data_IF_041092695253
#
_entry.id   IF_041092695253
#
_cell.length_a   1.000
_cell.length_b   1.000
_cell.length_c   1.000
_cell.angle_alpha   90.00
_cell.angle_beta   90.00
_cell.angle_gamma   90.00
#
_symmetry.space_group_name_H-M   'P 1'
#
loop_
_entity.id
_entity.type
_entity.pdbx_description
1 polymer ?
#
# COMPACT_ATOMS: atom_id res chain seq x y z
N UNK A 1 0.04 11.69 -9.45
CA UNK A 1 1.02 12.71 -8.94
C UNK A 1 2.41 12.18 -9.30
N UNK A 2 3.62 12.25 -9.61
CA UNK A 2 4.49 11.42 -9.62
C UNK A 2 5.18 11.71 -8.34
N UNK A 3 5.49 10.56 -7.02
CA UNK A 3 6.46 10.67 -6.43
C UNK A 3 8.05 11.06 -6.55
N UNK A 4 8.71 12.55 -5.67
CA UNK A 4 10.31 13.00 -6.04
C UNK A 4 10.89 12.29 -4.86
N UNK A 5 11.73 12.23 -5.26
CA UNK A 5 12.99 12.38 -4.36
C UNK A 5 12.92 12.33 -2.84
N UNK A 6 12.80 13.92 -3.00
CA UNK A 6 12.53 14.95 -1.46
C UNK A 6 11.34 14.49 -0.52
N UNK A 7 10.58 13.38 -1.60
CA UNK A 7 9.18 13.41 -1.17
C UNK A 7 8.55 12.09 0.04
N UNK A 8 10.23 11.16 -0.32
CA UNK A 8 9.69 10.14 0.22
C UNK A 8 10.19 10.45 2.13
N UNK A 9 9.68 9.50 2.71
CA UNK A 9 10.00 9.29 4.50
C UNK A 9 11.48 8.95 4.69
N UNK A 10 11.97 10.27 4.92
CA UNK A 10 13.93 10.03 4.89
C UNK A 10 14.63 8.61 5.34
N UNK A 11 13.36 8.09 6.52
CA UNK A 11 14.45 6.57 6.55
C UNK A 11 13.80 5.49 6.01
N UNK A 12 13.16 5.90 4.64
CA UNK A 12 13.08 4.53 3.52
C UNK A 12 14.57 4.51 2.86
N UNK A 13 15.14 5.33 2.70
CA UNK A 13 16.35 4.92 2.04
C UNK A 13 17.59 4.70 2.28
N UNK A 14 17.40 4.70 3.76
CA UNK A 14 18.08 4.12 5.13
C UNK A 14 18.20 2.73 5.53
N UNK A 15 16.57 2.39 5.35
CA UNK A 15 16.18 1.15 5.93
C UNK A 15 16.66 0.15 4.72
N UNK A 16 16.18 0.97 3.66
CA UNK A 16 16.12 -0.28 2.53
C UNK A 16 16.00 0.31 1.18
N UNK A 17 17.47 0.36 0.90
CA UNK A 17 18.27 1.32 0.35
C UNK A 17 17.85 0.77 -1.92
N UNK A 18 17.79 -0.65 -1.75
CA UNK A 18 17.28 -1.30 -2.99
C UNK A 18 15.84 -1.39 -3.30
N UNK A 19 15.17 -1.44 -2.44
CA UNK A 19 13.64 -1.05 -2.95
C UNK A 19 13.37 0.06 -2.69
N UNK A 20 13.95 1.52 -2.23
CA UNK A 20 14.35 2.94 -2.57
C UNK A 20 14.71 3.32 -3.99
N UNK A 21 16.35 2.81 -4.48
CA UNK A 21 16.10 2.59 -5.40
C UNK A 21 15.03 2.16 -6.48
N UNK A 22 14.77 1.21 -6.48
CA UNK A 22 13.96 0.88 -7.37
C UNK A 22 12.53 1.43 -7.41
N UNK A 23 11.47 1.94 -6.43
CA UNK A 23 10.56 2.58 -6.54
C UNK A 23 11.11 4.10 -7.07
N UNK A 24 12.07 4.40 -7.18
CA UNK A 24 12.55 5.94 -7.23
C UNK A 24 12.93 5.95 -8.94
N UNK A 25 13.38 4.61 -9.32
CA UNK A 25 13.54 4.50 -11.05
C UNK A 25 12.21 3.94 -11.40
N UNK A 26 11.36 3.58 -10.99
CA UNK A 26 10.23 2.88 -10.94
C UNK A 26 8.87 3.63 -11.88
N UNK A 27 8.98 5.03 -11.79
CA UNK A 27 8.00 5.90 -12.41
C UNK A 27 6.82 5.96 -11.32
N UNK A 28 6.65 5.90 -9.63
CA UNK A 28 5.66 5.96 -9.26
C UNK A 28 4.81 6.55 -9.27
N UNK A 29 3.87 6.58 -9.54
CA UNK A 29 2.97 7.95 -9.73
C UNK A 29 1.28 7.63 -9.00
N UNK A 30 1.22 8.12 -8.00
CA UNK A 30 0.17 8.19 -7.10
C UNK A 30 -1.16 8.70 -7.43
N UNK A 31 -2.43 8.67 -7.27
CA UNK A 31 -3.96 9.45 -7.65
C UNK A 31 -4.11 10.42 -6.17
N UNK A 32 -4.13 11.91 -6.56
CA UNK A 32 -4.51 13.01 -5.52
C UNK A 32 -5.56 12.45 -4.50
N UNK A 33 -6.38 11.00 -4.63
CA UNK A 33 -6.48 10.61 -2.97
C UNK A 33 -5.98 9.49 -2.62
N UNK A 34 -4.61 9.18 -2.74
CA UNK A 34 -3.98 8.77 -1.71
C UNK A 34 -3.10 9.58 -1.27
N UNK A 35 -3.83 9.25 0.18
CA UNK A 35 -3.05 9.54 1.47
C UNK A 35 -1.48 8.93 2.27
N UNK A 36 -1.53 7.67 2.15
CA UNK A 36 -0.04 6.97 2.28
C UNK A 36 0.21 6.35 1.69
N UNK A 37 1.43 6.13 1.02
CA UNK A 37 1.80 4.48 0.54
C UNK A 37 2.50 4.01 1.72
N UNK A 38 2.41 2.64 1.72
CA UNK A 38 2.89 1.44 2.72
C UNK A 38 3.35 0.40 2.07
N UNK A 39 4.88 0.11 2.10
CA UNK A 39 5.57 -1.23 1.74
C UNK A 39 5.78 -1.94 2.56
N UNK A 40 5.26 -3.26 2.99
CA UNK A 40 5.06 -4.52 3.06
C UNK A 40 5.83 -5.70 2.23
N UNK A 41 5.41 -6.54 2.73
CA UNK A 41 6.21 -8.38 2.08
C UNK A 41 7.82 -8.12 1.93
N UNK A 42 8.21 -9.07 1.34
CA UNK A 42 9.54 -9.41 1.19
C UNK A 42 10.91 -8.54 0.76
N UNK A 43 9.97 -7.56 -0.20
CA UNK A 43 10.97 -6.50 -0.31
C UNK A 43 10.75 -5.24 0.78
N UNK A 44 10.32 -5.16 1.42
CA UNK A 44 9.97 -4.54 2.53
C UNK A 44 10.76 -4.66 3.71
N UNK A 45 10.15 -4.70 5.17
CA UNK A 45 11.68 -4.95 6.23
C UNK A 45 11.05 -6.06 6.67
N UNK A 46 9.95 -7.28 5.73
CA UNK A 46 10.08 -8.91 6.42
C UNK A 46 11.69 -8.95 5.66
N UNK A 47 11.88 -8.38 4.74
CA UNK A 47 13.59 -9.14 4.36
C UNK A 47 13.24 -10.57 3.75
N UNK A 48 14.44 -11.40 2.63
CA UNK A 48 14.00 -12.59 2.61
C UNK A 48 13.89 -11.83 0.57
N UNK A 49 13.58 -11.14 0.01
CA UNK A 49 13.39 -11.27 -1.32
C UNK A 49 13.89 -11.84 -2.20
N UNK A 50 13.37 -12.43 -3.45
CA UNK A 50 14.73 -12.70 -4.30
C UNK A 50 14.91 -11.88 -5.43
N UNK A 51 15.69 -12.05 -6.75
CA UNK A 51 15.68 -10.71 -7.19
C UNK A 51 14.72 -10.66 -8.48
N UNK A 52 13.87 -11.59 -7.99
CA UNK A 52 12.56 -11.63 -9.10
C UNK A 52 10.75 -11.09 -8.21
N UNK A 53 11.58 -11.17 -7.11
CA UNK A 53 10.79 -10.67 -6.15
C UNK A 53 9.55 -9.53 -6.50
N UNK A 54 8.58 -10.02 -6.76
CA UNK A 54 7.46 -8.43 -6.66
C UNK A 54 7.65 -7.30 -5.57
N UNK A 55 7.17 -5.98 -5.85
CA UNK A 55 7.25 -5.25 -4.79
C UNK A 55 5.53 -5.49 -3.89
N UNK A 56 5.08 -5.51 -3.19
CA UNK A 56 3.84 -5.05 -2.39
C UNK A 56 3.70 -3.76 -1.67
N UNK A 57 2.88 -2.88 -2.48
CA UNK A 57 2.23 -1.71 -1.74
C UNK A 57 0.78 -1.45 -1.78
N UNK A 58 0.64 -0.95 -0.56
CA UNK A 58 -1.00 -0.50 0.14
C UNK A 58 -1.05 1.11 -0.48
N UNK A 59 -1.83 1.38 -1.22
CA UNK A 59 -1.79 2.94 -1.56
C UNK A 59 -3.74 3.26 -0.21
N UNK A 60 -2.80 3.56 0.72
CA UNK A 60 -3.86 4.59 1.57
C UNK A 60 -4.89 5.35 1.14
N UNK A 61 -6.06 5.31 0.86
CA UNK A 61 -6.80 6.19 0.66
C UNK A 61 -7.52 7.04 1.70
N UNK A 62 -7.81 8.46 1.64
CA UNK A 62 -8.49 9.13 2.52
C UNK A 62 -9.86 9.46 1.86
N UNK A 63 -11.43 9.43 2.42
CA UNK A 63 -12.83 9.55 2.57
C UNK A 63 -13.17 8.92 0.92
N UNK A 64 -13.71 8.10 0.61
CA UNK A 64 -14.42 7.92 -0.49
C UNK A 64 -15.74 8.13 -0.44
N UNK A 65 -16.32 8.94 -1.57
CA UNK A 65 -17.93 9.09 -2.00
C UNK A 65 -18.31 8.04 -3.02
N UNK A 66 -19.78 8.05 -1.81
CA UNK A 66 -20.34 6.37 -1.89
C UNK A 66 -21.41 6.16 -3.04
N UNK A 67 -21.87 7.48 -3.92
CA UNK A 67 -22.33 6.48 -5.51
C UNK A 67 -21.18 5.81 -6.40
N UNK A 68 -20.23 6.38 -6.26
CA UNK A 68 -18.93 5.53 -7.02
C UNK A 68 -17.90 4.98 -6.59
N UNK A 69 -17.75 4.66 -5.55
CA UNK A 69 -16.47 4.24 -4.88
C UNK A 69 -15.61 3.17 -5.15
N UNK A 70 -16.41 1.91 -5.86
CA UNK A 70 -15.64 1.15 -6.79
C UNK A 70 -14.62 1.55 -7.82
N UNK A 71 -15.42 2.07 -8.58
CA UNK A 71 -14.49 3.41 -10.01
C UNK A 71 -13.43 3.96 -9.50
N UNK A 72 -13.62 4.85 -8.29
CA UNK A 72 -12.93 6.07 -8.09
C UNK A 72 -11.40 4.85 -7.50
N UNK A 73 -11.76 3.94 -6.68
CA UNK A 73 -10.60 2.63 -6.66
C UNK A 73 -10.09 2.31 -7.43
N UNK A 74 -10.44 1.73 -8.68
CA UNK A 74 -10.28 1.60 -9.85
C UNK A 74 -9.38 2.54 -10.40
N UNK A 75 -9.95 3.64 -10.70
CA UNK A 75 -8.61 4.85 -10.77
C UNK A 75 -7.71 5.18 -10.52
N UNK A 76 -7.81 5.15 -9.19
CA UNK A 76 -6.72 4.81 -7.97
C UNK A 76 -5.78 4.37 -8.59
N UNK A 77 -6.32 2.55 -8.46
CA UNK A 77 -5.03 1.37 -8.56
C UNK A 77 -4.36 1.68 -10.61
N UNK A 78 -5.25 2.36 -11.23
CA UNK A 78 -4.84 1.85 -12.88
C UNK A 78 -3.82 3.28 -12.92
N UNK A 79 -3.80 4.40 -11.97
CA UNK A 79 -3.21 5.70 -12.06
C UNK A 79 -2.08 4.92 -11.85
N UNK A 80 -1.53 4.48 -10.99
CA UNK A 80 -0.57 3.99 -10.59
C UNK A 80 0.47 2.52 -11.24
N UNK A 81 -0.49 1.74 -11.48
CA UNK A 81 -0.06 0.54 -12.71
C UNK A 81 0.20 0.79 -13.87
N UNK A 82 -0.86 2.17 -14.58
CA UNK A 82 -0.29 2.13 -15.96
C UNK A 82 0.76 3.44 -15.88
N UNK A 83 1.39 3.43 -14.85
CA UNK A 83 2.49 4.81 -14.98
C UNK A 83 4.22 3.93 -14.94
N UNK A 84 3.76 2.57 -13.67
CA UNK A 84 4.92 1.54 -13.03
C UNK A 84 5.96 1.41 -14.50
N UNK A 85 7.15 1.48 -14.21
CA UNK A 85 7.95 0.94 -15.27
C UNK A 85 8.84 0.48 -14.60
N UNK A 86 9.04 -0.07 -13.44
CA UNK A 86 10.10 -0.97 -13.01
C UNK A 86 9.77 -2.22 -13.70
N UNK A 87 10.72 -2.80 -13.98
CA UNK A 87 11.04 -4.20 -14.22
C UNK A 87 10.60 -5.69 -13.54
N UNK A 88 10.27 -5.45 -12.53
CA UNK A 88 9.17 -6.25 -11.61
C UNK A 88 8.11 -5.97 -11.46
N UNK A 89 7.32 -7.25 -10.75
CA UNK A 89 6.14 -6.87 -10.78
C UNK A 89 5.34 -5.73 -9.65
N UNK A 90 4.59 -4.99 -9.67
CA UNK A 90 3.99 -4.42 -8.42
C UNK A 90 2.65 -5.09 -7.93
N UNK A 91 2.60 -5.62 -7.12
CA UNK A 91 1.32 -6.53 -6.34
C UNK A 91 0.89 -4.66 -5.60
N UNK A 92 -0.28 -4.52 -5.93
CA UNK A 92 -1.01 -3.15 -5.45
C UNK A 92 -2.33 -3.51 -4.71
N UNK A 93 -2.48 -3.08 -3.88
CA UNK A 93 -3.78 -2.33 -3.30
C UNK A 93 -4.14 -1.43 -2.76
N UNK A 94 -5.41 -0.86 -3.34
CA UNK A 94 -5.74 0.46 -2.79
C UNK A 94 -6.96 -0.30 -1.31
N UNK A 95 -6.30 0.39 -0.45
CA UNK A 95 -6.61 0.28 1.41
C UNK A 95 -7.81 1.51 1.73
N UNK A 96 -8.77 1.37 1.89
CA UNK A 96 -9.97 2.16 2.98
C UNK A 96 -10.28 2.14 4.00
N UNK A 97 -10.63 2.63 4.93
CA UNK A 97 -10.98 2.99 6.44
C UNK A 97 -12.48 3.07 6.59
N UNK A 98 -12.67 1.86 6.92
CA UNK A 98 -14.51 1.28 7.39
C UNK A 98 -14.76 1.38 8.54
N UNK A 99 -14.10 1.92 9.18
CA UNK A 99 -13.74 1.89 10.58
C UNK A 99 -13.66 3.60 11.46
N UNK A 100 -13.41 3.97 10.51
CA UNK A 100 -12.99 5.92 10.66
C UNK A 100 -11.73 5.87 11.90
N UNK A 101 -10.85 4.83 11.87
CA UNK A 101 -9.61 4.54 13.27
C UNK A 101 -8.40 5.45 12.51
N UNK A 102 -8.49 5.79 10.81
CA UNK A 102 -7.20 6.30 10.05
C UNK A 102 -6.41 5.42 9.84
N UNK A 103 -6.49 4.04 10.41
CA UNK A 103 -5.81 2.74 9.75
C UNK A 103 -4.54 2.55 10.67
N UNK A 104 -4.19 2.79 11.50
CA UNK A 104 -2.72 3.47 12.17
C UNK A 104 -1.72 2.25 12.47
N UNK A 105 -2.61 1.54 11.75
CA UNK A 105 -2.03 -0.31 12.12
C UNK A 105 -0.83 0.20 10.90
N UNK A 106 -1.29 0.10 10.27
CA UNK A 106 -0.18 0.40 9.02
C UNK A 106 1.22 1.14 8.94
N UNK A 107 0.80 2.22 10.17
CA UNK A 107 2.02 3.05 10.66
C UNK A 107 2.91 2.34 10.91
N UNK A 108 2.86 0.53 11.62
CA UNK A 108 4.13 0.06 12.78
C UNK A 108 4.97 -0.75 11.85
N UNK A 109 5.97 -0.78 12.61
CA UNK A 109 6.54 -2.17 12.40
C UNK A 109 6.69 -3.30 12.46
N UNK A 110 6.02 -3.24 13.59
CA UNK A 110 5.42 -5.09 14.08
C UNK A 110 4.03 -4.82 14.96
N UNK A 111 3.64 -5.84 14.47
CA UNK A 111 1.68 -6.24 15.11
C UNK A 111 1.72 -5.73 16.22
N UNK A 112 0.81 -5.23 17.28
CA UNK A 112 -0.12 -4.59 18.10
C UNK A 112 -0.92 -5.22 18.74
N UNK A 113 -1.50 -6.01 19.16
CA UNK A 113 -2.83 -6.64 19.31
C UNK A 113 -3.88 -5.25 19.46
N UNK A 114 -3.22 -4.55 20.78
CA UNK A 114 -3.83 -3.28 21.00
C UNK A 114 -4.05 -1.98 20.56
N UNK A 115 -3.36 -2.24 19.10
CA UNK A 115 -3.60 -1.16 18.27
C UNK A 115 -5.10 -1.17 17.45
N UNK A 116 -5.57 -2.71 17.41
CA UNK A 116 -7.29 -2.69 16.78
C UNK A 116 -7.66 -3.72 17.62
N UNK A 117 -8.75 -3.25 18.26
CA UNK A 117 -10.19 -3.65 18.70
C UNK A 117 -10.73 -4.77 18.24
N UNK A 118 -10.17 -4.94 17.03
CA UNK A 118 -11.38 -6.17 15.78
C UNK A 118 -9.78 -7.46 15.62
N UNK A 119 -8.97 -7.19 16.20
CA UNK A 119 -7.58 -8.43 16.43
C UNK A 119 -7.25 -8.34 14.68
N UNK A 120 -7.38 -7.18 14.23
CA UNK A 120 -6.66 -6.94 12.53
C UNK A 120 -7.14 -7.99 11.81
N UNK A 121 -8.52 -8.63 11.81
CA UNK A 121 -9.21 -9.60 10.66
C UNK A 121 -10.32 -8.43 10.13
N UNK A 122 -10.40 -8.20 9.00
CA UNK A 122 -11.54 -7.62 7.78
C UNK A 122 -11.51 -6.30 8.75
N UNK A 123 -10.44 -5.22 9.08
CA UNK A 123 -10.90 -4.26 9.73
C UNK A 123 -10.22 -3.12 8.55
N UNK A 124 -10.27 -3.46 7.72
CA UNK A 124 -10.42 -2.47 6.58
C UNK A 124 -10.94 -2.79 5.14
N UNK A 125 -11.13 -2.14 4.47
CA UNK A 125 -11.34 -2.66 2.79
C UNK A 125 -10.44 -2.40 1.78
N UNK A 126 -10.41 -3.28 1.07
CA UNK A 126 -9.22 -2.83 -0.35
C UNK A 126 -9.82 -3.24 -1.45
N UNK A 127 -9.28 -2.90 -2.63
CA UNK A 127 -9.41 -2.71 -3.88
C UNK A 127 -8.17 -3.28 -4.58
N UNK A 128 -8.08 -4.36 -5.30
CA UNK A 128 -7.10 -5.18 -6.16
C UNK A 128 -7.62 -5.65 -7.55
N UNK A 129 -6.63 -5.41 -8.34
CA UNK A 129 -6.45 -6.44 -9.00
C UNK A 129 -5.54 -7.44 -9.36
N UNK A 130 -5.74 -8.61 -9.00
CA UNK A 130 -4.39 -9.81 -9.32
C UNK A 130 -5.20 -10.63 -9.98
N UNK A 131 -4.68 -11.90 -10.64
CA UNK A 131 -4.58 -13.07 -11.31
C UNK A 131 -6.29 -13.64 -11.78
N UNK A 132 -6.91 -12.06 -12.51
CA UNK A 132 -8.62 -12.26 -13.25
C UNK A 132 -8.85 -11.68 -12.45
N UNK A 133 -8.89 -11.72 -11.01
CA UNK A 133 -9.52 -10.57 -9.95
C UNK A 133 -9.34 -9.38 -9.69
N UNK A 134 -10.80 -8.57 -10.27
CA UNK A 134 -10.82 -7.12 -10.27
C UNK A 134 -12.13 -6.61 -9.45
N UNK A 135 -12.09 -5.87 -8.00
CA UNK A 135 -12.88 -5.70 -7.45
C UNK A 135 -12.74 -5.36 -5.73
N UNK A 136 -13.68 -4.85 -5.31
CA UNK A 136 -13.68 -4.54 -3.81
C UNK A 136 -13.59 -6.21 -3.01
N UNK A 137 -12.58 -5.88 -2.00
CA UNK A 137 -12.83 -7.18 -1.13
C UNK A 137 -13.11 -6.55 0.21
N UNK A 138 -14.01 -7.15 0.99
CA UNK A 138 -14.80 -6.62 2.14
C UNK A 138 -15.01 -7.96 2.77
N UNK A 139 -14.40 -8.73 4.37
CA UNK A 139 -15.00 -9.70 4.87
C UNK A 139 -14.25 -10.57 4.08
N UNK A 140 -13.23 -10.48 4.13
CA UNK A 140 -12.05 -11.80 3.42
C UNK A 140 -11.48 -12.78 4.38
N UNK A 141 -11.67 -12.30 5.53
CA UNK A 141 -10.64 -13.03 6.50
C UNK A 141 -8.97 -12.32 5.95
N UNK A 142 -9.43 -11.16 5.74
CA UNK A 142 -7.80 -10.21 5.54
C UNK A 142 -7.46 -10.42 7.04
N UNK A 143 -6.22 -10.51 6.99
CA UNK A 143 -5.36 -10.84 8.53
C UNK A 143 -4.34 -9.61 8.23
N UNK A 144 -4.42 -8.18 9.04
CA UNK A 144 -3.39 -7.10 8.66
C UNK A 144 -2.28 -7.80 9.48
N UNK A 145 -2.33 -8.34 10.62
CA UNK A 145 -1.11 -8.92 11.13
C UNK A 145 0.01 -9.89 10.44
N UNK A 146 -0.60 -10.22 9.36
CA UNK A 146 0.49 -10.66 7.94
C UNK A 146 1.13 -10.10 7.64
N UNK A 147 0.71 -8.87 7.16
CA UNK A 147 1.29 -7.49 6.06
C UNK A 147 2.65 -6.94 7.08
N UNK A 148 2.54 -7.60 8.68
CA UNK A 148 3.71 -6.68 9.04
C UNK A 148 5.09 -7.17 8.91
N UNK A 149 6.53 -6.96 8.83
CA UNK A 149 6.31 -5.33 8.91
C UNK A 149 5.93 -4.45 7.99
N UNK A 150 5.10 -3.62 8.93
CA UNK A 150 5.16 -2.52 7.48
C UNK A 150 6.09 -1.04 7.63
N UNK A 151 6.06 -0.50 6.63
CA UNK A 151 7.08 0.93 6.15
C UNK A 151 6.27 1.98 5.49
N UNK A 152 5.90 3.08 6.26
CA UNK A 152 5.48 3.99 5.74
C UNK A 152 6.09 4.50 4.43
N UNK A 153 6.13 4.59 3.68
CA UNK A 153 7.54 4.96 2.18
C UNK A 153 6.94 6.46 1.55
N UNK A 154 5.87 6.88 1.84
CA UNK A 154 5.33 8.20 1.48
C UNK A 154 3.96 8.59 2.26
N UNK A 155 4.08 10.02 2.44
CA UNK A 155 2.62 10.52 2.68
C UNK A 155 2.44 11.75 2.04
N UNK A 156 1.19 11.99 1.67
CA UNK A 156 0.56 13.42 0.93
C UNK A 156 1.12 14.40 2.14
N UNK A 157 1.66 15.60 1.76
CA UNK A 157 2.20 16.56 2.85
C UNK A 157 0.75 17.40 2.90
#
# INVERSE_FOLDING_TARGET
MKLKEGSFEPHFAVALPEAYALIRSSNLTVHPHVARVILHGSRGLAGGYRPDSDIDLSLIVDTLQRPNMERQLQDILETTLNSWRATIELDLAVVFDIRNCGLKCFNQRAWNERACKLGGIDCFGLYKTQKGFNGLVTNAGIQVKRMYPCLRIWQRP
#
